data_IF_068240740431
#
_entry.id   IF_068240740431
#
_cell.length_a   1.000
_cell.length_b   1.000
_cell.length_c   1.000
_cell.angle_alpha   90.00
_cell.angle_beta   90.00
_cell.angle_gamma   90.00
#
_symmetry.space_group_name_H-M   'P 1'
#
loop_
_entity.id
_entity.type
_entity.pdbx_description
1 polymer ?
#
# COMPACT_ATOMS: atom_id res chain seq x y z
N UNK A 1 14.91 -9.22 -13.29
CA UNK A 1 14.19 -8.47 -11.68
C UNK A 1 12.95 -8.42 -11.73
N UNK A 2 12.16 -9.16 -10.65
CA UNK A 2 11.03 -9.79 -11.19
C UNK A 2 9.70 -8.78 -11.32
N UNK A 3 9.58 -7.71 -10.73
CA UNK A 3 9.03 -6.48 -11.65
C UNK A 3 9.05 -6.19 -12.36
N UNK A 4 9.80 -6.35 -13.02
CA UNK A 4 10.10 -5.80 -14.47
C UNK A 4 9.63 -6.71 -15.60
N UNK A 5 10.22 -7.96 -15.01
CA UNK A 5 9.38 -9.45 -15.83
C UNK A 5 8.03 -8.92 -15.87
N UNK A 6 7.63 -9.00 -15.12
CA UNK A 6 6.11 -8.93 -14.87
C UNK A 6 5.01 -7.97 -15.60
N UNK A 7 5.90 -6.74 -15.07
CA UNK A 7 5.32 -5.42 -15.60
C UNK A 7 5.51 -5.67 -17.59
N UNK A 8 6.38 -6.05 -17.91
CA UNK A 8 6.57 -5.92 -19.25
C UNK A 8 5.70 -7.23 -20.03
N UNK A 9 5.45 -8.66 -18.91
CA UNK A 9 4.43 -9.11 -19.70
C UNK A 9 3.43 -8.70 -19.47
N UNK A 10 2.61 -8.29 -18.54
CA UNK A 10 1.42 -7.95 -18.77
C UNK A 10 1.35 -5.89 -19.80
N UNK A 11 2.43 -5.92 -20.30
CA UNK A 11 2.49 -4.48 -20.78
C UNK A 11 1.95 -5.06 -22.23
N UNK A 12 2.78 -6.01 -23.01
CA UNK A 12 2.68 -6.66 -24.23
C UNK A 12 1.60 -7.56 -24.13
N UNK A 13 0.41 -7.71 -23.61
CA UNK A 13 -0.80 -8.81 -23.30
C UNK A 13 -1.86 -8.00 -23.72
N UNK A 14 -2.66 -8.53 -24.72
CA UNK A 14 -3.74 -7.89 -25.68
C UNK A 14 -4.50 -7.07 -24.64
N UNK A 15 -4.77 -7.60 -23.09
CA UNK A 15 -5.73 -7.25 -22.16
C UNK A 15 -5.43 -5.90 -21.15
N UNK A 16 -3.79 -5.06 -22.22
CA UNK A 16 -3.34 -4.36 -21.34
C UNK A 16 -4.21 -3.00 -21.02
N UNK A 17 -5.47 -2.92 -22.04
CA UNK A 17 -5.80 -1.47 -21.56
C UNK A 17 -6.82 -2.01 -20.48
N UNK A 18 -6.91 -2.87 -20.15
CA UNK A 18 -7.69 -3.50 -19.14
C UNK A 18 -7.02 -3.97 -17.42
N UNK A 19 -5.95 -3.58 -17.30
CA UNK A 19 -5.12 -3.90 -16.45
C UNK A 19 -4.59 -3.21 -15.29
N UNK A 20 -5.43 -3.04 -14.16
CA UNK A 20 -4.48 -2.29 -13.48
C UNK A 20 -3.54 -3.43 -12.67
N UNK A 21 -2.20 -2.96 -12.52
CA UNK A 21 -1.07 -3.42 -11.86
C UNK A 21 -0.71 -3.12 -10.90
N UNK A 22 -1.19 -3.71 -9.48
CA UNK A 22 -0.98 -3.15 -8.38
C UNK A 22 0.11 -3.98 -7.75
N UNK A 23 1.70 -2.52 -7.09
CA UNK A 23 2.26 -3.32 -5.94
C UNK A 23 2.62 -2.83 -4.88
N UNK A 24 2.11 -3.16 -3.51
CA UNK A 24 2.11 -3.16 -2.31
C UNK A 24 3.24 -3.77 -1.61
N UNK A 25 3.53 -3.56 -0.64
CA UNK A 25 4.14 -4.01 0.82
C UNK A 25 3.19 -4.12 1.89
N UNK A 26 3.69 -5.23 2.50
CA UNK A 26 3.02 -5.80 3.91
C UNK A 26 3.48 -4.92 4.86
N UNK A 27 4.78 -4.74 4.86
CA UNK A 27 5.82 -4.23 6.05
C UNK A 27 6.22 -2.89 5.42
N UNK A 28 6.99 -1.81 5.84
CA UNK A 28 8.17 -0.67 5.43
C UNK A 28 9.30 -0.70 5.38
N UNK A 29 9.89 -2.84 5.87
CA UNK A 29 11.38 -3.24 5.75
C UNK A 29 11.53 -2.50 6.69
N UNK A 30 11.63 -2.07 7.74
CA UNK A 30 12.31 -1.67 8.50
C UNK A 30 13.26 -0.50 8.70
N UNK A 31 13.00 0.40 7.40
CA UNK A 31 13.54 1.72 7.35
C UNK A 31 12.49 2.67 7.81
N UNK A 32 13.69 3.74 8.72
CA UNK A 32 12.84 5.27 9.16
C UNK A 32 11.81 5.73 7.96
N UNK A 33 10.59 5.93 8.86
CA UNK A 33 10.10 7.08 8.12
C UNK A 33 9.80 7.95 9.05
N UNK A 34 9.71 9.49 8.58
CA UNK A 34 9.84 10.50 8.80
C UNK A 34 8.03 11.00 9.41
N UNK A 35 7.25 10.70 8.59
CA UNK A 35 6.20 10.29 9.06
C UNK A 35 5.07 9.42 9.61
N UNK A 36 5.00 10.14 11.24
CA UNK A 36 4.19 9.31 12.32
C UNK A 36 2.76 8.82 11.70
N UNK A 37 2.10 7.46 12.09
CA UNK A 37 0.92 6.84 11.52
C UNK A 37 -0.22 8.24 12.18
N UNK A 38 -1.20 7.64 10.71
CA UNK A 38 -2.26 8.82 11.49
C UNK A 38 -2.98 8.29 12.58
N UNK A 39 -3.46 9.39 13.09
CA UNK A 39 -4.14 8.39 14.21
C UNK A 39 -5.96 9.26 13.96
N UNK A 40 -6.54 8.96 14.96
CA UNK A 40 -7.74 9.13 14.79
C UNK A 40 -8.80 8.93 13.77
N UNK A 41 -8.49 7.39 13.50
CA UNK A 41 -9.06 6.81 13.00
C UNK A 41 -9.98 5.68 13.50
N UNK A 42 -11.31 5.33 12.97
CA UNK A 42 -12.16 4.34 13.64
C UNK A 42 -11.71 3.46 14.13
N UNK A 43 -12.11 2.72 15.15
CA UNK A 43 -11.42 1.82 15.53
C UNK A 43 -12.51 0.60 14.45
N UNK A 44 -11.81 -0.36 13.61
CA UNK A 44 -12.78 -1.43 13.01
C UNK A 44 -13.68 -1.92 13.86
N UNK A 45 -13.18 -2.46 15.03
CA UNK A 45 -14.73 -3.44 15.82
C UNK A 45 -14.85 -2.69 17.41
N UNK A 46 -14.32 -1.65 17.35
CA UNK A 46 -14.45 -1.15 19.19
C UNK A 46 -13.47 -2.30 20.08
N UNK A 47 -12.74 -2.97 19.11
CA UNK A 47 -11.98 -3.86 20.41
C UNK A 47 -10.45 -3.61 21.31
N UNK A 48 -10.38 -3.79 22.58
CA UNK A 48 -9.27 -3.04 22.49
C UNK A 48 -7.62 -4.12 22.91
N UNK A 49 -6.85 -3.78 22.36
CA UNK A 49 -5.64 -4.97 22.60
C UNK A 49 -5.28 -5.15 24.12
N UNK A 50 -5.11 -6.53 24.54
CA UNK A 50 -4.67 -6.93 25.81
C UNK A 50 -3.82 -6.28 26.66
N UNK A 51 -3.71 -6.31 27.88
CA UNK A 51 -2.74 -5.66 28.69
C UNK A 51 -1.88 -6.55 28.14
N UNK A 52 -0.23 -5.79 28.22
CA UNK A 52 -0.18 -4.48 28.65
C UNK A 52 -0.61 -3.19 28.47
N UNK A 53 -0.36 -3.18 26.91
CA UNK A 53 -0.54 -1.88 26.02
C UNK A 53 -1.73 -1.59 25.81
N UNK A 54 -2.75 -2.02 26.06
CA UNK A 54 -4.12 -1.57 25.61
C UNK A 54 -4.61 -0.39 24.34
N UNK A 55 -3.82 -1.41 23.28
CA UNK A 55 -4.07 -0.86 21.89
C UNK A 55 -5.43 -0.55 21.67
N UNK A 56 -5.76 0.54 21.29
CA UNK A 56 -7.01 0.95 20.83
C UNK A 56 -7.57 0.56 19.55
N UNK A 57 -6.68 0.76 18.32
CA UNK A 57 -6.32 0.18 17.24
C UNK A 57 -7.81 1.33 16.14
N UNK A 58 -7.07 2.91 16.58
CA UNK A 58 -7.50 3.92 16.51
C UNK A 58 -6.26 5.07 15.55
N UNK A 59 -5.30 4.09 15.55
CA UNK A 59 -4.15 4.21 14.54
C UNK A 59 -4.12 3.70 12.98
N UNK A 60 -3.88 4.47 12.12
CA UNK A 60 -3.10 3.06 11.01
C UNK A 60 -1.81 2.77 10.97
N UNK A 61 -1.05 1.91 11.12
CA UNK A 61 -0.19 1.01 10.97
C UNK A 61 1.17 2.17 10.18
N UNK A 62 2.17 1.82 9.78
CA UNK A 62 3.39 2.15 9.05
C UNK A 62 2.85 2.50 8.03
N UNK A 63 3.86 3.81 7.33
CA UNK A 63 3.79 4.16 5.58
C UNK A 63 4.31 2.64 4.70
N UNK A 64 3.61 2.32 3.85
CA UNK A 64 4.54 0.95 2.72
C UNK A 64 4.14 2.00 1.80
N UNK A 65 5.32 1.31 0.38
CA UNK A 65 5.18 1.70 -0.90
C UNK A 65 3.67 0.90 -1.53
N UNK A 66 2.82 2.13 -1.99
CA UNK A 66 2.21 1.40 -3.30
C UNK A 66 2.08 2.38 -4.80
N UNK A 67 2.24 1.43 -5.62
CA UNK A 67 2.34 1.99 -6.91
C UNK A 67 0.95 1.11 -7.79
N UNK A 68 0.65 1.97 -8.68
CA UNK A 68 -1.07 1.76 -9.41
C UNK A 68 -0.19 2.34 -10.72
N UNK A 69 -0.40 0.83 -11.63
CA UNK A 69 0.10 0.79 -13.05
C UNK A 69 -1.09 0.56 -14.06
N UNK A 70 -1.31 1.36 -14.99
CA UNK A 70 -2.10 0.97 -16.00
C UNK A 70 -2.20 2.34 -16.82
N UNK A 71 -3.18 1.43 -18.36
CA UNK A 71 -3.15 3.24 -19.14
C UNK A 71 -3.95 3.99 -19.06
N UNK A 72 -4.97 3.74 -17.52
CA UNK A 72 -5.66 4.86 -17.60
C UNK A 72 -5.13 5.57 -16.53
N UNK A 73 -3.97 5.70 -16.10
CA UNK A 73 -3.48 6.94 -14.97
C UNK A 73 -2.09 7.36 -15.78
N UNK A 74 -2.07 8.70 -15.79
CA UNK A 74 -1.55 9.66 -16.37
C UNK A 74 -0.25 9.19 -16.02
N UNK A 75 1.01 10.02 -16.38
CA UNK A 75 2.22 9.81 -16.13
C UNK A 75 2.87 10.70 -15.11
N UNK A 76 3.38 9.93 -14.12
CA UNK A 76 3.78 11.26 -13.14
C UNK A 76 2.94 11.39 -12.18
N UNK A 77 1.73 11.04 -11.93
CA UNK A 77 0.44 11.03 -11.09
C UNK A 77 1.05 10.50 -9.51
N UNK A 78 1.20 11.79 -8.70
CA UNK A 78 1.12 11.02 -7.34
C UNK A 78 0.07 11.97 -6.66
N UNK A 79 -0.26 11.11 -5.51
CA UNK A 79 -1.29 11.26 -4.99
C UNK A 79 -1.21 11.43 -3.25
#
# INVERSE_FOLDING_TARGET
MLVKEIYEALRASPQWNQILFIITYDEHGGFYNVSPPVTGVPSPDDLVGPPPYYFNFDRLGVRVTAMFISPWIDRGTVN
#
